data_IF_417410286914
#
_entry.id   IF_417410286914
#
_cell.length_a   1.000
_cell.length_b   1.000
_cell.length_c   1.000
_cell.angle_alpha   90.00
_cell.angle_beta   90.00
_cell.angle_gamma   90.00
#
_symmetry.space_group_name_H-M   'P 1'
#
loop_
_entity.id
_entity.type
_entity.pdbx_description
1 polymer ?
#
# COMPACT_ATOMS: atom_id res chain seq x y z
N UNK A 1 -0.17 -6.91 -11.81
CA UNK A 1 -1.12 -7.41 -10.51
C UNK A 1 -0.09 -7.97 -9.57
N UNK A 2 0.21 -8.96 -10.04
CA UNK A 2 1.37 -10.17 -9.44
C UNK A 2 2.90 -9.29 -9.18
N UNK A 3 3.32 -8.37 -10.12
CA UNK A 3 4.63 -7.93 -9.95
C UNK A 3 4.87 -6.71 -9.04
N UNK A 4 3.44 -6.06 -8.72
CA UNK A 4 3.19 -4.83 -7.63
C UNK A 4 3.05 -5.34 -6.97
N UNK A 5 2.42 -6.64 -6.42
CA UNK A 5 2.48 -6.91 -4.94
C UNK A 5 3.44 -7.50 -4.72
N UNK A 6 4.29 -8.11 -5.32
CA UNK A 6 5.70 -8.46 -5.01
C UNK A 6 6.66 -7.14 -4.51
N UNK A 7 6.40 -6.28 -5.00
CA UNK A 7 7.06 -5.03 -4.86
C UNK A 7 6.94 -4.26 -3.48
N UNK A 8 5.46 -4.26 -3.24
CA UNK A 8 5.03 -4.05 -2.16
C UNK A 8 5.24 -5.08 -0.87
N UNK A 9 5.23 -6.06 -1.21
CA UNK A 9 5.98 -7.24 0.01
C UNK A 9 7.38 -6.62 0.27
N UNK A 10 8.15 -6.52 -0.86
CA UNK A 10 9.82 -6.55 -0.90
C UNK A 10 9.63 -5.11 0.19
N UNK A 11 8.69 -4.20 0.08
CA UNK A 11 8.94 -3.04 0.55
C UNK A 11 8.44 -3.14 2.69
N UNK A 12 7.61 -4.38 2.60
CA UNK A 12 6.87 -4.38 3.53
C UNK A 12 8.26 -5.45 4.52
N UNK A 13 8.67 -6.06 3.70
CA UNK A 13 9.81 -6.78 3.97
C UNK A 13 11.39 -6.12 4.54
N UNK A 14 11.82 -5.42 3.78
CA UNK A 14 12.53 -3.99 3.92
C UNK A 14 12.41 -3.16 5.12
N UNK A 15 11.13 -2.92 5.57
CA UNK A 15 10.67 -2.43 6.90
C UNK A 15 10.78 -3.03 7.95
N UNK A 16 10.13 -4.01 8.30
CA UNK A 16 10.09 -5.10 9.23
C UNK A 16 12.00 -5.46 9.32
N UNK A 17 12.85 -5.44 8.59
CA UNK A 17 14.24 -5.87 8.90
C UNK A 17 15.31 -4.67 8.88
N UNK A 18 14.38 -3.59 9.28
CA UNK A 18 15.25 -2.14 9.08
C UNK A 18 15.16 -2.03 10.95
N UNK A 19 16.92 -1.45 11.01
CA UNK A 19 16.60 -0.87 12.53
C UNK A 19 16.07 0.53 12.77
N UNK A 20 15.06 0.81 13.12
CA UNK A 20 13.65 1.77 13.47
C UNK A 20 14.95 3.15 14.58
N UNK A 21 15.85 2.63 15.11
CA UNK A 21 16.56 4.17 15.98
C UNK A 21 16.81 5.29 15.56
N UNK A 22 17.72 5.02 14.13
CA UNK A 22 17.47 6.29 13.59
C UNK A 22 16.46 7.12 13.15
N UNK A 23 15.48 6.50 12.54
CA UNK A 23 14.47 7.17 11.92
C UNK A 23 13.37 7.69 12.94
N UNK A 24 13.66 7.25 14.63
CA UNK A 24 13.02 7.26 15.49
C UNK A 24 13.57 8.59 16.30
N UNK A 25 14.47 8.66 16.02
CA UNK A 25 15.59 9.79 16.47
C UNK A 25 15.41 11.49 15.52
N UNK A 26 14.89 11.11 14.63
CA UNK A 26 14.83 11.88 13.74
C UNK A 26 12.86 12.52 13.92
N UNK A 27 12.59 11.53 14.14
CA UNK A 27 11.68 11.84 13.91
C UNK A 27 10.83 12.30 15.59
N UNK A 28 11.44 12.03 16.03
CA UNK A 28 11.19 12.71 17.82
C UNK A 28 12.01 14.37 17.82
N UNK A 29 13.18 14.59 17.11
CA UNK A 29 13.85 16.12 16.99
C UNK A 29 13.07 16.83 16.22
N UNK A 30 12.63 16.40 15.15
CA UNK A 30 11.76 17.51 13.98
C UNK A 30 10.34 17.11 14.24
N UNK A 31 9.54 16.43 14.84
CA UNK A 31 8.26 16.54 15.50
C UNK A 31 7.89 16.99 16.72
N UNK A 32 8.73 16.38 17.90
CA UNK A 32 8.53 16.57 19.12
C UNK A 32 7.96 15.67 19.59
N UNK A 33 7.52 14.34 19.12
CA UNK A 33 6.86 12.95 19.31
C UNK A 33 7.95 12.42 20.56
N UNK A 34 6.99 11.42 21.66
CA UNK A 34 8.26 10.26 22.27
C UNK A 34 8.40 9.81 21.56
N UNK A 35 9.39 8.97 21.98
CA UNK A 35 10.40 8.15 20.97
C UNK A 35 9.95 6.67 21.26
N UNK A 36 9.04 6.22 22.20
CA UNK A 36 8.36 5.06 21.90
C UNK A 36 7.19 4.61 21.14
N UNK A 37 6.78 6.27 20.27
CA UNK A 37 5.50 6.73 19.85
C UNK A 37 5.89 6.64 18.52
N UNK A 38 7.35 7.32 17.98
CA UNK A 38 8.19 7.09 17.01
C UNK A 38 8.24 5.87 16.19
N UNK A 39 8.71 5.04 17.32
CA UNK A 39 9.06 3.39 17.25
C UNK A 39 7.77 2.45 16.85
N UNK A 40 6.53 2.56 17.47
CA UNK A 40 5.65 2.84 16.97
C UNK A 40 4.71 2.93 15.53
N UNK A 41 5.05 3.72 15.41
CA UNK A 41 4.48 4.67 13.77
C UNK A 41 5.34 3.95 12.98
N UNK A 42 6.92 3.87 12.93
CA UNK A 42 7.15 2.53 11.92
C UNK A 42 6.73 1.41 12.00
N UNK A 43 6.81 0.74 13.10
CA UNK A 43 6.27 -0.92 13.01
C UNK A 43 5.24 -0.37 12.02
N UNK A 44 4.02 0.18 12.42
CA UNK A 44 2.88 0.38 11.81
C UNK A 44 2.63 0.40 10.26
N UNK A 45 3.79 1.02 9.59
CA UNK A 45 4.15 0.95 8.40
C UNK A 45 4.22 -0.29 7.51
N UNK A 46 4.73 -1.58 8.05
CA UNK A 46 4.94 -2.67 7.01
C UNK A 46 3.44 -3.64 7.10
N UNK A 47 2.88 -3.55 7.57
CA UNK A 47 1.33 -4.07 7.86
C UNK A 47 0.53 -3.28 6.75
N UNK A 48 0.60 -2.11 6.69
CA UNK A 48 -0.26 -1.50 5.87
C UNK A 48 0.24 -1.74 4.11
N UNK A 49 1.77 -1.92 3.86
CA UNK A 49 2.16 -2.31 2.99
C UNK A 49 1.64 -4.03 2.57
N UNK A 50 1.46 -4.63 3.14
CA UNK A 50 1.01 -5.94 3.23
C UNK A 50 -0.15 -6.05 3.04
N UNK A 51 -1.02 -5.36 3.48
CA UNK A 51 -2.34 -5.40 3.48
C UNK A 51 -2.78 -4.74 2.16
N UNK A 52 -2.18 -3.31 0.98
CA UNK A 52 -2.26 -3.71 -0.13
C UNK A 52 -1.70 -4.09 -1.53
N UNK A 53 -0.37 -5.11 -0.53
CA UNK A 53 0.10 -6.01 -1.52
C UNK A 53 -1.22 -7.40 -2.02
N UNK A 54 -1.65 -7.49 -0.39
CA UNK A 54 -2.77 -8.32 -1.03
C UNK A 54 -3.96 -7.86 -1.92
N UNK A 55 -4.60 -6.81 -1.75
CA UNK A 55 -5.71 -6.26 -3.19
C UNK A 55 -5.15 -5.42 -4.21
N UNK A 56 -3.82 -5.84 -4.48
CA UNK A 56 -3.47 -5.63 -5.87
C UNK A 56 -3.21 -7.07 -6.62
N UNK A 57 -3.49 -7.71 -5.46
CA UNK A 57 -3.92 -9.45 -6.26
C UNK A 57 -5.39 -9.66 -6.87
N UNK A 58 -6.26 -8.96 -6.35
CA UNK A 58 -7.84 -9.25 -6.50
C UNK A 58 -8.47 -8.12 -7.33
N UNK A 59 -7.58 -7.37 -8.27
CA UNK A 59 -8.10 -6.23 -8.96
C UNK A 59 -8.06 -6.61 -10.50
N UNK A 60 -9.42 -7.50 -11.09
CA UNK A 60 -9.67 -7.92 -11.63
C UNK A 60 -11.00 -8.13 -12.70
N UNK A 61 -11.64 -6.99 -12.30
CA UNK A 61 -13.14 -6.31 -13.12
C UNK A 61 -13.94 -7.24 -12.95
N UNK A 62 -14.68 -7.10 -13.50
CA UNK A 62 -16.14 -7.69 -13.31
C UNK A 62 -16.50 -8.13 -14.84
N UNK A 63 -17.29 -9.12 -15.35
CA UNK A 63 -18.11 -9.87 -16.02
C UNK A 63 -20.04 -9.65 -15.80
N UNK A 64 -20.58 -8.87 -16.35
CA UNK A 64 -22.03 -8.50 -16.16
C UNK A 64 -22.64 -9.93 -17.09
N UNK A 65 -23.66 -10.26 -16.64
CA UNK A 65 -24.77 -11.59 -17.27
C UNK A 65 -25.20 -10.42 -17.97
N UNK A 66 -25.46 -11.40 -19.32
CA UNK A 66 -25.74 -10.41 -20.51
C UNK A 66 -27.24 -10.18 -20.35
N UNK A 67 -27.48 -8.81 -21.29
CA UNK A 67 -29.07 -8.44 -20.98
C UNK A 67 -29.69 -8.23 -22.16
N UNK A 68 -28.71 -8.57 -23.45
CA UNK A 68 -29.19 -8.92 -24.73
C UNK A 68 -28.01 -10.14 -25.17
N UNK A 69 -28.70 -11.04 -26.04
CA UNK A 69 -27.91 -12.30 -27.09
C UNK A 69 -27.19 -11.23 -27.64
N UNK A 70 -26.11 -11.87 -27.89
CA UNK A 70 -24.60 -11.28 -28.65
C UNK A 70 -24.15 -10.17 -27.88
N UNK A 71 -24.29 -9.55 -26.80
CA UNK A 71 -23.74 -8.43 -26.29
C UNK A 71 -22.64 -9.38 -25.19
N UNK A 72 -21.47 -8.79 -24.74
CA UNK A 72 -20.23 -9.24 -23.75
C UNK A 72 -20.17 -7.80 -22.54
N UNK A 73 -20.42 -7.95 -22.01
CA UNK A 73 -20.77 -6.91 -20.76
C UNK A 73 -19.26 -7.08 -19.76
N UNK A 74 -18.68 -6.03 -19.69
CA UNK A 74 -17.61 -6.34 -18.47
C UNK A 74 -17.12 -4.86 -18.32
N UNK A 75 -16.82 -4.71 -17.04
CA UNK A 75 -15.87 -3.37 -16.31
C UNK A 75 -14.55 -3.85 -15.71
N UNK A 76 -13.70 -3.13 -15.87
CA UNK A 76 -12.33 -3.11 -15.66
C UNK A 76 -11.99 -1.90 -15.06
N UNK A 77 -10.92 -2.40 -13.99
CA UNK A 77 -10.65 -1.05 -13.04
C UNK A 77 -9.26 -0.91 -14.02
N UNK A 78 -9.05 0.24 -13.79
CA UNK A 78 -7.28 1.13 -14.18
C UNK A 78 -7.00 2.22 -13.37
N UNK A 79 -5.61 2.02 -12.74
CA UNK A 79 -4.81 3.03 -12.33
C UNK A 79 -5.41 4.60 -13.00
N UNK A 80 -6.26 5.38 -12.12
CA UNK A 80 -6.50 7.01 -12.31
C UNK A 80 -5.06 7.95 -13.19
N UNK A 81 -3.93 7.17 -13.35
CA UNK A 81 -3.05 8.13 -13.96
C UNK A 81 -2.25 8.93 -12.59
N UNK A 82 -1.62 9.88 -13.02
CA UNK A 82 -0.56 10.51 -11.91
C UNK A 82 -1.28 10.99 -10.89
N UNK A 83 -0.87 11.00 -9.16
CA UNK A 83 -1.20 11.43 -8.30
C UNK A 83 -0.11 12.13 -7.45
N UNK A 84 -0.46 13.11 -6.92
CA UNK A 84 -0.17 13.69 -5.79
C UNK A 84 -0.28 13.86 -4.63
N UNK A 85 0.99 13.65 -3.67
CA UNK A 85 0.71 13.04 -2.00
C UNK A 85 1.33 14.08 -1.49
N UNK A 86 0.49 15.12 -0.76
CA UNK A 86 1.06 15.97 0.59
C UNK A 86 0.38 15.43 1.33
N UNK A 87 1.62 15.41 2.70
CA UNK A 87 1.14 14.92 3.55
C UNK A 87 1.53 16.37 5.21
N UNK A 88 0.99 16.32 6.14
CA UNK A 88 0.51 17.36 6.84
C UNK A 88 2.44 17.39 7.40
#
# INVERSE_FOLDING_TARGET
>A
PKSRARHLHAVANAIEAADFTRCAELMVREMGKPYPEAIGEIANCAPIFRYYAEMARDDAGKIAGTTQTGSFQYARYEPYGTSVHIMP
#
